data_IF_939269939769
#
_entry.id   IF_939269939769
#
_cell.length_a   1.000
_cell.length_b   1.000
_cell.length_c   1.000
_cell.angle_alpha   90.00
_cell.angle_beta   90.00
_cell.angle_gamma   90.00
#
_symmetry.space_group_name_H-M   'P 1'
#
loop_
_entity.id
_entity.type
_entity.pdbx_description
1 polymer ?
#
# COMPACT_ATOMS: atom_id res chain seq x y z
N UNK A 1 35.62 -13.59 -16.21
CA UNK A 1 34.51 -13.81 -17.53
C UNK A 1 32.90 -14.21 -16.83
N UNK A 2 32.15 -13.26 -16.50
CA UNK A 2 30.81 -13.51 -15.99
C UNK A 2 29.95 -14.24 -16.82
N UNK A 3 29.72 -15.24 -15.85
CA UNK A 3 27.95 -15.65 -16.76
C UNK A 3 26.87 -15.28 -15.61
N UNK A 4 25.96 -14.33 -16.47
CA UNK A 4 25.20 -13.66 -15.44
C UNK A 4 23.94 -15.14 -15.15
N UNK A 5 23.54 -14.73 -14.14
CA UNK A 5 22.05 -15.56 -14.01
C UNK A 5 21.11 -15.12 -14.41
N UNK A 6 20.50 -15.34 -15.15
CA UNK A 6 18.85 -14.85 -16.08
C UNK A 6 18.17 -15.53 -15.21
N UNK A 7 17.37 -14.83 -14.30
CA UNK A 7 16.00 -15.11 -13.56
C UNK A 7 15.14 -15.47 -14.10
N UNK A 8 14.33 -16.86 -14.43
CA UNK A 8 13.82 -17.29 -15.30
C UNK A 8 12.17 -15.86 -15.07
N UNK A 9 11.57 -15.46 -15.37
CA UNK A 9 10.16 -14.74 -15.32
C UNK A 9 8.93 -16.08 -15.71
N UNK A 10 9.01 -16.93 -14.65
CA UNK A 10 7.57 -17.75 -14.86
C UNK A 10 6.50 -16.88 -14.98
N UNK A 11 5.96 -16.83 -16.37
CA UNK A 11 4.59 -16.47 -16.68
C UNK A 11 3.87 -17.79 -16.19
N UNK A 12 3.24 -18.10 -15.00
CA UNK A 12 1.99 -18.81 -14.69
C UNK A 12 0.95 -18.50 -15.13
N UNK A 13 1.17 -19.17 -16.66
CA UNK A 13 0.10 -19.25 -17.29
C UNK A 13 -1.18 -20.50 -16.68
N UNK A 14 -2.07 -20.09 -15.94
CA UNK A 14 -3.04 -20.45 -15.10
C UNK A 14 -4.62 -21.29 -17.02
N UNK A 15 -4.10 -22.75 -16.77
CA UNK A 15 -4.88 -23.36 -17.80
C UNK A 15 -5.87 -23.13 -18.01
N UNK A 16 -6.64 -22.30 -19.28
CA UNK A 16 -8.39 -22.46 -20.03
C UNK A 16 -9.37 -23.08 -19.20
N UNK A 17 -9.63 -22.82 -18.10
CA UNK A 17 -10.91 -23.38 -17.53
C UNK A 17 -11.24 -23.77 -16.53
N UNK A 18 -10.54 -24.02 -15.41
CA UNK A 18 -10.61 -24.06 -13.89
C UNK A 18 -10.51 -22.24 -13.42
N UNK A 19 -11.93 -21.90 -13.49
CA UNK A 19 -12.02 -20.83 -12.06
C UNK A 19 -11.35 -20.52 -10.73
N UNK A 20 -10.05 -19.99 -10.88
CA UNK A 20 -9.44 -19.75 -9.51
C UNK A 20 -9.99 -18.83 -8.91
N UNK A 21 -9.91 -19.33 -7.23
CA UNK A 21 -10.51 -19.37 -6.25
C UNK A 21 -9.59 -18.06 -5.75
N UNK A 22 -9.67 -16.28 -5.36
CA UNK A 22 -8.52 -15.91 -4.64
C UNK A 22 -9.11 -14.87 -3.66
N UNK A 23 -8.05 -15.72 -2.21
CA UNK A 23 -8.63 -14.36 -1.12
C UNK A 23 -7.62 -12.73 -1.78
N UNK A 24 -8.30 -12.01 -1.58
CA UNK A 24 -7.41 -10.98 -1.39
C UNK A 24 -7.24 -10.15 0.06
N UNK A 25 -6.62 -9.82 0.30
CA UNK A 25 -6.33 -9.08 1.74
C UNK A 25 -5.63 -8.01 1.97
N UNK A 26 -6.80 -6.67 1.76
CA UNK A 26 -5.86 -5.79 1.84
C UNK A 26 -5.91 -4.44 2.90
N UNK A 27 -5.81 -2.98 2.74
CA UNK A 27 -6.04 -2.28 3.80
C UNK A 27 -7.38 -1.07 2.96
N UNK A 28 -8.10 -0.69 3.80
CA UNK A 28 -8.81 0.20 3.24
C UNK A 28 -8.27 1.61 3.00
N UNK A 29 -7.16 1.96 2.20
CA UNK A 29 -6.55 2.97 1.91
C UNK A 29 -6.37 2.28 0.08
N UNK A 30 -6.09 1.11 0.37
CA UNK A 30 -6.68 0.68 -1.56
C UNK A 30 -7.93 -0.04 -1.99
N UNK A 31 -8.24 -0.06 -0.92
CA UNK A 31 -9.96 -0.59 -1.56
C UNK A 31 -11.18 0.50 -2.25
N UNK A 32 -10.68 1.42 -2.12
CA UNK A 32 -11.40 2.32 -3.67
C UNK A 32 -10.97 1.76 -5.55
N UNK A 33 -9.23 1.46 -5.20
CA UNK A 33 -8.33 1.24 -6.33
C UNK A 33 -8.82 -0.15 -6.81
N UNK A 34 -9.02 -1.23 -5.82
CA UNK A 34 -9.47 -2.57 -6.02
C UNK A 34 -10.51 -2.56 -6.19
N UNK A 35 -11.71 -1.63 -6.30
CA UNK A 35 -13.32 -1.60 -6.58
C UNK A 35 -13.14 -1.37 -7.73
N UNK A 36 -12.60 0.05 -8.13
CA UNK A 36 -12.21 0.65 -9.26
C UNK A 36 -11.61 -0.15 -10.37
N UNK A 37 -11.05 -0.81 -10.44
CA UNK A 37 -10.45 -1.91 -11.45
C UNK A 37 -11.76 -3.05 -11.71
N UNK A 38 -12.38 -3.55 -10.62
CA UNK A 38 -13.06 -4.64 -11.04
C UNK A 38 -12.87 -5.96 -10.00
N UNK A 39 -13.77 -6.27 -9.04
CA UNK A 39 -13.52 -7.72 -8.38
C UNK A 39 -14.37 -9.00 -9.10
N UNK A 40 -13.20 -10.01 -9.48
CA UNK A 40 -14.07 -11.08 -10.46
C UNK A 40 -14.52 -11.76 -9.22
N UNK A 41 -15.81 -12.76 -9.40
CA UNK A 41 -16.59 -13.06 -8.53
C UNK A 41 -15.90 -14.21 -8.03
N UNK A 42 -15.28 -14.68 -8.80
CA UNK A 42 -13.83 -15.91 -7.91
C UNK A 42 -13.42 -14.80 -6.53
N UNK A 43 -13.08 -13.48 -6.66
CA UNK A 43 -12.02 -13.16 -5.25
C UNK A 43 -13.21 -12.34 -4.11
N UNK A 44 -12.71 -13.14 -3.37
CA UNK A 44 -13.03 -12.83 -2.01
C UNK A 44 -12.10 -11.84 -1.38
N UNK A 45 -12.88 -10.63 -1.22
CA UNK A 45 -11.81 -9.17 -0.81
C UNK A 45 -11.90 -9.45 1.12
N UNK A 46 -11.17 -9.15 1.66
CA UNK A 46 -11.04 -8.78 3.11
C UNK A 46 -10.40 -7.63 3.72
N UNK A 47 -10.45 -6.00 3.70
CA UNK A 47 -10.34 -5.23 3.63
C UNK A 47 -9.72 -4.89 5.30
N UNK A 48 -8.75 -4.33 6.06
CA UNK A 48 -8.53 -4.03 7.11
C UNK A 48 -8.46 -2.22 7.29
N UNK A 49 -9.07 -2.27 8.70
CA UNK A 49 -9.08 -0.51 9.23
C UNK A 49 -7.41 -0.44 9.08
N UNK A 50 -7.25 0.70 8.53
CA UNK A 50 -6.23 1.73 8.01
C UNK A 50 -5.08 1.99 9.48
N UNK A 51 -6.10 2.04 10.57
CA UNK A 51 -5.22 2.27 11.57
C UNK A 51 -4.55 1.39 12.20
N UNK A 52 -4.73 0.20 11.55
CA UNK A 52 -3.58 -0.96 11.88
C UNK A 52 -1.76 -0.35 11.64
N UNK A 53 -1.86 0.06 10.61
CA UNK A 53 -0.64 0.76 10.40
C UNK A 53 -0.02 1.78 12.23
N UNK A 54 -0.54 2.00 12.61
CA UNK A 54 -0.41 2.73 13.94
C UNK A 54 0.09 1.04 15.11
N UNK A 55 0.13 0.41 14.95
CA UNK A 55 0.34 -1.12 15.69
C UNK A 55 0.76 -2.24 14.91
N UNK A 56 2.01 -2.05 14.36
CA UNK A 56 1.98 -3.13 13.43
C UNK A 56 2.65 -4.47 14.01
N UNK A 57 2.59 -5.13 15.07
CA UNK A 57 2.53 -6.38 15.26
C UNK A 57 1.25 -6.87 15.24
N UNK A 58 0.36 -6.07 16.01
CA UNK A 58 -1.26 -6.20 15.59
C UNK A 58 -1.52 -6.53 14.32
N UNK A 59 -1.10 -5.48 13.56
CA UNK A 59 -1.40 -5.86 11.99
C UNK A 59 -0.73 -6.86 11.49
N UNK A 60 0.51 -7.39 11.85
CA UNK A 60 1.07 -8.79 11.71
C UNK A 60 0.14 -9.90 12.15
N UNK A 61 -0.06 -9.86 13.17
CA UNK A 61 -0.90 -11.26 14.08
C UNK A 61 -2.16 -11.31 12.88
N UNK A 62 -3.39 -10.15 12.70
CA UNK A 62 -4.21 -9.99 12.02
C UNK A 62 -4.02 -10.71 10.10
N UNK A 63 -3.14 -10.24 9.59
CA UNK A 63 -2.81 -10.91 8.77
C UNK A 63 -2.71 -12.41 8.54
N UNK A 64 -1.94 -12.46 9.16
CA UNK A 64 -1.49 -14.39 9.85
C UNK A 64 -2.45 -14.74 9.74
N UNK A 65 -3.62 -14.65 11.06
CA UNK A 65 -4.56 -15.02 11.17
C UNK A 65 -5.86 -15.62 10.19
N UNK A 66 -6.02 -14.37 9.08
CA UNK A 66 -6.41 -14.33 7.69
C UNK A 66 -5.93 -15.23 6.99
N UNK A 67 -4.45 -15.38 6.40
CA UNK A 67 -3.77 -16.27 6.12
C UNK A 67 -4.29 -17.76 6.45
N UNK A 68 -4.04 -18.02 7.43
CA UNK A 68 -4.53 -19.37 8.44
C UNK A 68 -6.22 -19.89 7.75
N UNK A 69 -6.97 -18.93 7.97
CA UNK A 69 -8.11 -19.12 7.78
C UNK A 69 -8.46 -19.45 5.73
N UNK A 70 -7.35 -19.03 5.33
CA UNK A 70 -7.63 -18.75 3.76
C UNK A 70 -6.85 -19.72 3.46
N UNK A 71 -7.17 -21.12 3.26
CA UNK A 71 -6.78 -22.25 3.46
C UNK A 71 -6.86 -23.37 2.32
N UNK A 72 -8.19 -22.99 1.73
CA UNK A 72 -9.14 -23.50 0.91
C UNK A 72 -8.78 -22.66 -0.68
N UNK A 73 -8.25 -21.80 -0.69
CA UNK A 73 -7.66 -20.78 -1.66
C UNK A 73 -7.08 -21.36 -2.92
N UNK A 74 -7.32 -21.10 -3.83
CA UNK A 74 -6.42 -21.33 -5.28
C UNK A 74 -5.05 -20.09 -4.80
N UNK A 75 -4.93 -19.13 -4.48
CA UNK A 75 -4.09 -17.98 -4.54
C UNK A 75 -4.73 -17.12 -3.50
N UNK A 76 -3.57 -16.83 -2.27
CA UNK A 76 -4.01 -15.46 -1.55
C UNK A 76 -3.02 -14.24 -1.91
N UNK A 77 -3.77 -13.25 -1.99
CA UNK A 77 -3.25 -11.79 -2.82
C UNK A 77 -3.18 -11.25 -1.69
N UNK A 78 -2.14 -10.63 -1.14
CA UNK A 78 -2.12 -9.40 -0.61
C UNK A 78 -1.75 -7.74 -0.93
N UNK A 79 -2.48 -6.68 -0.26
CA UNK A 79 -2.22 -5.28 -1.01
C UNK A 79 -1.03 -4.56 0.16
N UNK A 80 -0.64 -5.51 0.56
CA UNK A 80 0.11 -4.98 2.07
C UNK A 80 1.99 -5.33 1.26
N UNK A 81 2.45 -4.16 1.40
CA UNK A 81 4.41 -4.10 0.77
C UNK A 81 5.06 -4.07 2.06
N UNK A 82 6.08 -2.72 2.03
CA UNK A 82 7.07 -3.01 3.22
C UNK A 82 6.53 -2.28 4.09
N UNK A 83 5.60 -1.94 4.09
CA UNK A 83 5.14 -1.22 5.20
C UNK A 83 5.30 -1.44 6.68
N UNK A 84 6.25 -1.02 7.75
CA UNK A 84 6.61 -1.62 8.91
C UNK A 84 6.94 -2.54 8.92
N UNK A 85 7.76 -3.74 7.46
CA UNK A 85 7.59 -5.08 7.90
C UNK A 85 6.60 -5.88 7.90
N UNK A 86 5.36 -5.35 7.90
CA UNK A 86 4.36 -5.97 8.60
C UNK A 86 4.19 -7.76 7.93
N UNK A 87 4.59 -7.75 6.18
CA UNK A 87 4.80 -9.09 6.14
C UNK A 87 5.52 -9.69 5.49
N UNK A 88 6.55 -9.32 6.50
CA UNK A 88 7.83 -10.64 6.96
C UNK A 88 7.55 -11.14 7.93
N UNK A 89 7.69 -12.57 7.94
CA UNK A 89 7.50 -13.69 8.87
C UNK A 89 6.13 -14.14 8.63
N UNK A 90 5.41 -13.40 7.76
CA UNK A 90 3.55 -14.50 7.25
C UNK A 90 4.27 -15.80 6.59
N UNK A 91 3.15 -16.85 6.85
CA UNK A 91 3.44 -17.79 6.25
C UNK A 91 1.84 -18.24 5.91
N UNK A 92 1.83 -19.01 4.80
CA UNK A 92 0.53 -20.08 4.58
C UNK A 92 1.08 -21.24 3.85
N UNK A 93 0.35 -22.20 4.53
CA UNK A 93 0.87 -23.86 4.62
C UNK A 93 0.94 -24.14 3.45
N UNK A 94 -0.37 -24.12 2.66
CA UNK A 94 -0.90 -24.58 1.85
C UNK A 94 -0.64 -24.15 0.16
N UNK A 95 -1.47 -22.68 0.48
CA UNK A 95 -1.94 -21.89 -0.69
C UNK A 95 -0.42 -20.93 -0.63
N UNK A 96 -0.19 -20.73 -1.55
CA UNK A 96 0.71 -19.53 -2.83
C UNK A 96 0.09 -18.01 -2.40
N UNK A 97 0.89 -17.31 -1.84
CA UNK A 97 1.20 -16.00 -1.70
C UNK A 97 1.96 -15.04 -2.94
N UNK A 98 0.69 -14.22 -3.16
CA UNK A 98 1.38 -13.23 -4.02
C UNK A 98 0.89 -11.51 -3.89
N UNK A 99 2.27 -10.97 -3.74
CA UNK A 99 2.29 -9.58 -3.18
C UNK A 99 3.14 -8.27 -3.87
N UNK A 100 2.70 -7.15 -4.22
CA UNK A 100 3.58 -6.42 -4.31
C UNK A 100 4.77 -6.38 -3.56
N UNK A 101 6.17 -5.85 -4.71
CA UNK A 101 7.61 -5.87 -4.26
C UNK A 101 7.67 -4.39 -4.17
N UNK A 102 7.05 -3.43 -3.24
CA UNK A 102 6.83 -1.91 -3.16
C UNK A 102 7.30 -1.71 -1.70
N UNK A 103 7.71 -0.54 -1.72
CA UNK A 103 8.34 -0.07 0.00
C UNK A 103 6.52 0.01 0.49
N UNK A 104 5.73 0.72 0.23
CA UNK A 104 4.30 0.98 0.50
C UNK A 104 3.36 1.09 -0.40
N UNK A 105 2.18 1.13 0.14
CA UNK A 105 0.72 1.80 -0.74
C UNK A 105 1.05 2.65 -1.55
N UNK A 106 2.30 4.20 -1.62
CA UNK A 106 2.42 5.09 -2.03
C UNK A 106 2.84 4.80 -3.41
N UNK A 107 3.92 4.09 -3.36
CA UNK A 107 4.65 3.18 -4.76
C UNK A 107 3.65 2.22 -5.41
N UNK A 108 2.79 1.69 -4.62
CA UNK A 108 1.89 0.75 -5.35
C UNK A 108 0.95 1.44 -6.13
N UNK A 109 0.30 2.72 -6.03
CA UNK A 109 -0.30 3.78 -6.48
C UNK A 109 0.71 4.33 -7.59
N UNK A 110 1.49 4.36 -7.02
CA UNK A 110 2.13 5.15 -8.37
C UNK A 110 3.08 4.34 -9.19
N UNK A 111 2.93 2.48 -9.02
CA UNK A 111 3.04 1.69 -9.95
C UNK A 111 4.54 0.87 -9.94
N UNK A 112 5.27 1.56 -9.21
CA UNK A 112 6.92 1.11 -8.76
C UNK A 112 7.61 2.22 -7.75
N UNK A 113 8.95 1.29 -7.48
CA UNK A 113 9.36 2.22 -6.53
C UNK A 113 10.24 2.99 -6.96
N UNK A 114 10.41 2.73 -8.36
CA UNK A 114 11.36 3.81 -8.84
C UNK A 114 10.74 5.09 -9.24
N UNK A 115 9.67 5.37 -9.59
CA UNK A 115 8.85 6.49 -9.69
C UNK A 115 8.58 6.89 -8.18
N UNK A 116 8.27 6.65 -7.43
CA UNK A 116 7.89 7.39 -6.19
C UNK A 116 9.85 7.79 -5.81
N UNK A 117 10.46 7.24 -5.91
CA UNK A 117 12.10 7.53 -5.86
C UNK A 117 12.39 8.72 -6.66
N UNK A 118 11.84 8.83 -7.91
CA UNK A 118 12.16 9.93 -8.65
C UNK A 118 11.64 10.75 -8.23
N UNK A 119 9.97 10.93 -8.02
CA UNK A 119 9.66 12.09 -7.59
C UNK A 119 9.82 12.76 -5.98
N UNK A 120 10.41 11.74 -5.24
CA UNK A 120 11.05 12.05 -3.82
C UNK A 120 12.46 12.66 -4.14
N UNK A 121 13.25 12.51 -4.85
CA UNK A 121 14.37 12.98 -5.52
C UNK A 121 13.86 14.46 -6.32
N UNK A 122 13.07 14.78 -6.90
CA UNK A 122 12.66 16.25 -7.13
C UNK A 122 12.72 16.98 -5.90
N UNK A 123 11.83 16.10 -4.82
CA UNK A 123 11.58 17.26 -3.87
C UNK A 123 11.58 15.88 -2.60
N UNK A 124 12.55 15.63 -1.39
CA UNK A 124 12.42 14.69 -0.67
C UNK A 124 11.34 15.45 1.06
N UNK A 125 11.42 16.52 1.13
CA UNK A 125 9.89 17.03 1.36
C UNK A 125 8.87 17.00 1.14
N UNK A 126 8.16 16.57 0.18
CA UNK A 126 7.08 15.93 -0.28
C UNK A 126 6.15 14.96 0.28
N UNK A 127 5.20 15.09 0.88
CA UNK A 127 4.58 13.77 1.87
C UNK A 127 3.06 13.86 0.86
N UNK A 128 2.71 12.69 1.09
CA UNK A 128 1.88 12.35 -0.32
C UNK A 128 0.63 11.37 0.26
N UNK A 129 -0.73 11.90 -0.34
CA UNK A 129 -2.13 11.81 0.05
C UNK A 129 -2.57 10.40 -1.13
N UNK A 130 -3.29 9.87 -0.27
CA UNK A 130 -4.08 9.31 -1.94
C UNK A 130 -5.74 9.41 -0.87
N UNK A 131 -7.14 9.09 -2.09
CA UNK A 131 -8.21 9.00 -1.55
C UNK A 131 -8.52 8.43 -0.29
N UNK A 132 -7.90 7.16 -0.33
CA UNK A 132 -7.93 6.33 1.10
C UNK A 132 -7.36 6.53 2.46
N UNK A 133 -6.03 6.93 1.82
CA UNK A 133 -5.70 8.02 3.09
C UNK A 133 -6.50 9.35 3.59
N UNK A 134 -7.25 9.77 2.74
CA UNK A 134 -8.25 11.26 3.21
C UNK A 134 -8.89 10.54 3.81
N UNK A 135 -9.47 9.34 3.36
CA UNK A 135 -10.53 8.86 3.51
C UNK A 135 -10.45 8.48 5.20
N UNK A 136 -9.97 7.39 5.22
CA UNK A 136 -9.60 6.38 6.94
C UNK A 136 -8.35 6.30 7.89
N UNK A 137 -7.41 6.98 7.50
CA UNK A 137 -5.86 7.48 7.74
C UNK A 137 -6.44 8.88 8.70
N UNK A 138 -5.24 8.87 9.89
CA UNK A 138 -5.44 9.88 10.72
C UNK A 138 -4.48 11.17 10.08
N UNK A 139 -4.88 11.97 9.44
CA UNK A 139 -4.13 13.01 8.54
C UNK A 139 -3.65 13.92 9.61
N UNK A 140 -2.59 14.60 8.89
CA UNK A 140 -1.70 15.34 10.18
C UNK A 140 -2.17 16.39 10.39
N UNK A 141 -3.51 17.17 10.34
CA UNK A 141 -3.87 18.01 10.73
C UNK A 141 -5.08 17.57 11.91
N UNK A 142 -5.34 16.50 11.83
CA UNK A 142 -6.45 16.08 12.61
C UNK A 142 -5.41 15.02 14.01
N UNK A 143 -4.11 14.96 13.96
CA UNK A 143 -3.02 14.35 14.70
C UNK A 143 -2.46 15.78 15.58
N UNK A 144 -2.66 17.37 14.70
CA UNK A 144 -2.26 18.36 15.83
C UNK A 144 -4.15 18.49 16.27
N UNK A 145 -5.32 18.61 15.77
CA UNK A 145 -6.25 18.93 16.86
C UNK A 145 -6.26 18.21 18.12
N UNK A 146 -5.81 16.53 17.96
CA UNK A 146 -6.11 15.39 19.15
C UNK A 146 -4.85 15.93 20.07
N UNK A 147 -3.94 16.00 19.40
CA UNK A 147 -2.68 16.61 20.53
C UNK A 147 -2.85 17.84 21.18
N UNK A 148 -3.41 18.75 20.26
CA UNK A 148 -3.87 20.50 21.46
C UNK A 148 -5.03 19.60 22.55
N UNK A 149 -6.34 18.83 22.31
CA UNK A 149 -6.92 18.51 23.09
C UNK A 149 -5.94 17.68 24.88
N UNK A 150 -5.34 16.89 24.04
CA UNK A 150 -4.24 15.92 25.53
C UNK A 150 -3.50 16.68 25.77
N UNK A 151 -2.61 17.58 25.55
CA UNK A 151 -1.56 18.58 25.62
C UNK A 151 -1.16 19.43 25.81
N UNK A 152 -2.40 20.62 25.41
CA UNK A 152 -2.07 21.75 25.10
C UNK A 152 -1.56 22.21 23.57
N UNK A 153 -1.92 23.60 24.13
CA UNK A 153 -1.51 24.45 22.37
C UNK A 153 0.27 24.31 21.76
N UNK A 154 0.93 24.59 22.87
CA UNK A 154 2.33 24.73 22.70
C UNK A 154 3.05 23.88 22.48
N UNK A 155 2.77 22.29 23.37
CA UNK A 155 3.09 21.01 23.12
C UNK A 155 2.66 20.50 21.87
N UNK A 156 1.37 20.56 21.80
CA UNK A 156 0.93 19.99 20.42
C UNK A 156 1.69 20.94 18.86
N UNK A 157 2.25 21.86 18.96
CA UNK A 157 2.60 22.34 17.81
C UNK A 157 4.53 22.45 18.09
N UNK A 158 4.79 22.09 18.75
CA UNK A 158 6.30 21.31 19.17
C UNK A 158 6.22 20.00 18.53
N UNK A 159 5.48 18.79 18.78
CA UNK A 159 5.30 17.34 18.66
C UNK A 159 5.18 17.32 16.92
N UNK A 160 3.95 18.04 16.36
CA UNK A 160 3.94 18.53 14.94
C UNK A 160 5.15 18.94 14.28
N UNK A 161 5.64 20.15 14.48
CA UNK A 161 6.61 20.56 13.85
C UNK A 161 7.72 19.07 13.92
N UNK A 162 8.41 18.44 15.21
CA UNK A 162 8.98 17.02 15.34
C UNK A 162 8.76 16.02 14.12
N UNK A 163 6.96 16.08 14.21
CA UNK A 163 6.45 14.83 13.03
C UNK A 163 6.81 15.31 11.46
N UNK A 164 6.22 16.66 11.00
CA UNK A 164 5.95 17.11 10.05
C UNK A 164 6.71 18.36 9.35
N UNK A 165 8.00 18.82 10.11
CA UNK A 165 8.38 20.04 9.97
C UNK A 165 9.94 19.69 8.94
N UNK A 166 10.04 18.46 8.04
CA UNK A 166 10.68 18.33 7.20
C UNK A 166 10.22 18.58 5.79
N UNK A 167 9.02 18.52 6.14
CA UNK A 167 7.60 18.63 4.53
C UNK A 167 7.48 19.59 4.17
N UNK A 168 7.76 19.90 2.97
CA UNK A 168 7.13 21.12 2.45
C UNK A 168 6.52 21.40 1.21
N UNK A 169 5.66 19.68 0.84
CA UNK A 169 4.56 20.14 -0.01
C UNK A 169 3.78 18.70 -0.34
N UNK A 170 2.74 19.30 -0.47
CA UNK A 170 1.08 18.04 -0.33
C UNK A 170 1.04 17.85 -2.05
N UNK A 171 1.03 16.27 -1.86
CA UNK A 171 0.74 16.04 -3.31
C UNK A 171 -0.45 15.03 -2.87
N UNK A 172 -1.55 15.05 -3.69
CA UNK A 172 -2.20 14.01 -3.72
C UNK A 172 -1.95 13.30 -5.11
N UNK A 173 -2.20 12.26 -4.68
CA UNK A 173 -2.18 10.80 -5.82
C UNK A 173 -3.47 10.75 -6.56
N UNK A 174 -3.65 10.55 -7.75
CA UNK A 174 -5.04 10.89 -8.26
C UNK A 174 -5.03 9.42 -9.61
N UNK A 175 -6.04 8.66 -8.79
CA UNK A 175 -6.10 7.16 -9.36
C UNK A 175 -7.29 7.08 -10.00
N UNK A 176 -8.03 6.03 -10.71
CA UNK A 176 -9.40 5.97 -11.69
C UNK A 176 -10.53 5.47 -9.80
N UNK A 177 -9.70 5.13 -8.92
CA UNK A 177 -10.50 5.34 -7.68
C UNK A 177 -10.84 6.55 -7.03
N UNK A 178 -10.21 7.47 -7.73
CA UNK A 178 -10.61 9.10 -6.99
C UNK A 178 -11.90 9.83 -7.75
N UNK A 179 -13.21 9.31 -7.21
CA UNK A 179 -14.11 10.09 -7.13
C UNK A 179 -14.08 10.89 -6.31
N UNK A 180 -14.99 11.94 -6.97
CA UNK A 180 -14.88 13.76 -6.18
C UNK A 180 -14.07 14.29 -6.03
N UNK A 181 -12.86 14.58 -6.83
CA UNK A 181 -11.42 15.23 -6.98
C UNK A 181 -11.60 16.39 -6.16
N UNK A 182 -12.59 17.14 -6.83
CA UNK A 182 -12.96 18.15 -5.62
C UNK A 182 -12.77 18.36 -4.11
N UNK A 183 -13.79 17.72 -3.42
CA UNK A 183 -13.16 17.40 -2.33
C UNK A 183 -12.30 16.65 -1.47
N UNK A 184 -11.45 15.94 -1.86
CA UNK A 184 -10.08 15.99 -1.99
C UNK A 184 -8.81 16.97 -2.25
N UNK A 185 -8.67 17.73 -3.04
CA UNK A 185 -8.22 18.71 -3.59
C UNK A 185 -8.23 19.86 -2.18
N UNK A 186 -9.72 19.82 -2.00
CA UNK A 186 -9.99 20.46 -0.75
C UNK A 186 -9.63 20.01 0.62
N UNK A 187 -9.77 18.92 0.96
CA UNK A 187 -8.86 18.14 1.97
C UNK A 187 -7.56 18.65 2.13
N UNK A 188 -6.77 18.44 0.99
CA UNK A 188 -5.35 18.92 0.93
C UNK A 188 -4.68 19.86 0.78
N UNK A 189 -5.94 20.68 0.37
CA UNK A 189 -5.26 22.24 0.17
C UNK A 189 -5.73 22.83 2.21
N UNK A 190 -6.65 22.20 2.88
CA UNK A 190 -6.97 22.25 4.49
C UNK A 190 -5.38 21.89 5.35
N UNK A 191 -5.24 21.34 4.97
CA UNK A 191 -4.16 20.68 5.44
C UNK A 191 -2.84 21.32 5.19
N UNK A 192 -2.22 21.27 4.08
CA UNK A 192 -1.22 22.14 3.29
C UNK A 192 -0.81 23.64 3.87
N UNK A 193 -2.51 24.33 3.71
CA UNK A 193 -2.52 25.69 4.31
C UNK A 193 -2.40 25.82 6.08
N UNK A 194 -2.33 24.50 6.68
CA UNK A 194 -2.13 25.11 8.21
C UNK A 194 -0.43 24.98 8.14
N UNK A 195 -0.23 23.51 7.79
CA UNK A 195 1.62 23.81 7.14
C UNK A 195 2.26 24.88 6.67
N UNK A 196 1.57 25.39 6.15
CA UNK A 196 2.64 26.55 4.91
C UNK A 196 3.16 25.46 3.75
N UNK A 197 2.66 24.22 3.65
CA UNK A 197 3.09 23.72 1.96
C UNK A 197 2.79 23.74 1.10
N UNK A 198 3.44 24.20 0.07
CA UNK A 198 2.73 23.74 -1.40
C UNK A 198 1.61 22.78 -1.58
N UNK A 199 0.74 22.90 -2.68
CA UNK A 199 0.05 21.78 -3.09
C UNK A 199 0.16 21.48 -4.77
N UNK A 200 0.22 19.99 -5.00
CA UNK A 200 0.83 19.68 -5.78
C UNK A 200 -0.54 18.14 -6.04
N UNK A 201 -0.16 17.94 -7.34
CA UNK A 201 -0.91 16.34 -8.02
C UNK A 201 0.09 15.50 -8.54
N UNK A 202 -0.34 14.38 -8.57
CA UNK A 202 0.22 12.98 -9.28
C UNK A 202 -0.51 12.20 -9.92
N UNK A 203 -0.48 12.20 -10.81
CA UNK A 203 -1.22 10.77 -11.43
C UNK A 203 -1.00 9.63 -11.29
N UNK A 204 -1.58 8.67 -10.80
CA UNK A 204 -1.45 7.60 -9.83
C UNK A 204 -1.10 6.63 -11.16
N UNK A 205 -0.67 5.42 -11.05
CA UNK A 205 -0.56 3.82 -12.00
C UNK A 205 -0.73 3.24 -11.45
N UNK A 206 -1.72 1.91 -11.93
CA UNK A 206 -2.44 1.11 -11.43
C UNK A 206 -1.90 -0.06 -12.23
N UNK A 207 -0.95 -0.27 -12.64
CA UNK A 207 -0.35 -1.39 -13.89
C UNK A 207 -0.16 -1.76 -12.65
N UNK A 208 1.11 -2.34 -11.43
CA UNK A 208 1.34 -2.90 -10.75
C UNK A 208 -0.09 -3.52 -9.70
N UNK A 209 -0.85 -2.73 -9.71
CA UNK A 209 -2.07 -3.24 -8.69
C UNK A 209 -2.95 -4.08 -9.68
N UNK A 210 -2.95 -4.21 -10.84
CA UNK A 210 -3.97 -4.83 -11.34
C UNK A 210 -2.90 -5.87 -11.95
N UNK A 211 -2.02 -6.08 -12.41
CA UNK A 211 -0.98 -7.36 -12.25
C UNK A 211 -0.82 -7.92 -11.13
N UNK A 212 -0.70 -7.75 -10.40
CA UNK A 212 -0.96 -8.52 -9.06
C UNK A 212 -3.23 -8.94 -8.54
N UNK A 213 -3.63 -7.62 -8.41
CA UNK A 213 -5.08 -8.41 -8.62
C UNK A 213 -6.06 -9.87 -9.91
N UNK A 214 -4.63 -9.65 -10.38
CA UNK A 214 -4.88 -10.56 -11.87
C UNK A 214 -4.27 -11.89 -11.55
N UNK A 215 -3.62 -12.10 -10.59
CA UNK A 215 -2.85 -13.07 -10.13
C UNK A 215 -1.24 -13.28 -10.96
N UNK A 216 -1.09 -12.21 -11.61
CA UNK A 216 0.62 -12.64 -12.20
C UNK A 216 1.54 -12.32 -11.73
N UNK A 217 2.58 -12.71 -11.97
CA UNK A 217 3.85 -12.45 -11.70
C UNK A 217 4.64 -11.49 -12.74
N UNK A 218 5.36 -10.96 -12.25
CA UNK A 218 6.44 -9.43 -12.57
C UNK A 218 7.71 -9.65 -11.91
N UNK A 219 8.56 -8.63 -12.53
CA UNK A 219 9.70 -7.79 -12.00
C UNK A 219 9.44 -7.41 -10.63
N UNK A 220 7.93 -6.80 -10.70
CA UNK A 220 7.74 -5.97 -9.05
C UNK A 220 6.31 -6.61 -8.59
N UNK A 221 7.00 -8.25 -8.41
CA UNK A 221 6.03 -9.01 -7.61
C UNK A 221 6.54 -9.97 -6.75
N UNK A 222 6.32 -10.65 -5.91
CA UNK A 222 6.72 -11.40 -4.87
C UNK A 222 5.13 -12.57 -5.06
N UNK A 223 5.93 -13.70 -5.43
CA UNK A 223 5.55 -14.94 -5.75
C UNK A 223 6.21 -15.93 -4.47
N UNK A 224 5.39 -16.48 -3.72
CA UNK A 224 5.41 -17.10 -2.26
C UNK A 224 4.99 -18.91 -1.99
N UNK A 225 5.82 -19.80 -2.41
CA UNK A 225 5.46 -20.96 -2.27
C UNK A 225 4.60 -20.94 -0.78
N UNK A 226 3.82 -22.27 -1.18
CA UNK A 226 3.35 -22.98 -0.03
C UNK A 226 4.16 -23.43 0.92
N UNK A 227 4.35 -23.11 2.27
CA UNK A 227 4.97 -23.36 3.25
C UNK A 227 6.55 -23.00 3.73
N UNK A 228 6.62 -21.89 2.85
CA UNK A 228 7.11 -20.77 2.82
C UNK A 228 7.15 -19.41 3.32
N UNK A 229 8.12 -19.02 4.45
CA UNK A 229 7.63 -17.73 4.90
C UNK A 229 8.48 -16.05 4.09
N UNK A 230 7.29 -15.01 4.57
CA UNK A 230 7.85 -14.08 3.48
C UNK A 230 9.51 -13.68 4.40
N UNK A 231 10.20 -13.34 3.92
CA UNK A 231 11.61 -12.79 4.31
C UNK A 231 12.33 -11.37 3.77
N UNK A 232 12.89 -10.96 4.35
CA UNK A 232 13.48 -9.54 3.47
C UNK A 232 14.12 -9.83 2.65
N UNK A 233 14.82 -10.05 1.97
CA UNK A 233 15.83 -10.68 0.88
C UNK A 233 14.66 -11.09 -0.43
N UNK A 234 13.19 -11.61 -0.36
CA UNK A 234 12.46 -11.41 -0.85
C UNK A 234 11.92 -9.99 -1.31
N UNK A 235 11.75 -9.20 -0.66
CA UNK A 235 11.27 -8.27 -0.56
C UNK A 235 12.26 -6.74 -1.18
N UNK A 236 13.29 -7.60 -1.28
CA UNK A 236 14.99 -6.26 -1.63
C UNK A 236 14.87 -6.50 -3.25
N UNK A 237 14.97 -5.00 -3.30
CA UNK A 237 15.32 -4.69 -5.25
C UNK A 237 13.17 -4.33 -5.33
N UNK A 238 13.10 -3.79 -6.23
CA UNK A 238 12.14 -2.97 -7.00
C UNK A 238 11.76 -1.40 -6.56
#
# INVERSE_FOLDING_TARGET
MLFGNEGKLTEYSWSEGIAIKIKLIGCDSTMNEVHSLGIPETMDCEFLDFNYHGKPDLLHMRLQEIINQSQDYDLIITTYSRCSNVVVGLLSQRVPMLLPRTHDCISLLLGSNERQLELLKKNPGTYYFSRGWLDYGRTPYAEYLEYVERFGQEKATDLIKMLYGSYNKAVLIVTLGTKDIKKYREKVRKIADFFGWDVGEEEGDLHLLTTVLNGNTGADTVYVEPGQTITVEMLAGG
#
